data_IF_581023343363
#
_entry.id   IF_581023343363
#
_cell.length_a   1.000
_cell.length_b   1.000
_cell.length_c   1.000
_cell.angle_alpha   90.00
_cell.angle_beta   90.00
_cell.angle_gamma   90.00
#
_symmetry.space_group_name_H-M   'P 1'
#
loop_
_entity.id
_entity.type
_entity.pdbx_description
1 polymer ?
#
# COMPACT_ATOMS: atom_id res chain seq x y z
N UNK A 1 12.38 19.35 18.13
CA UNK A 1 11.15 18.41 18.46
C UNK A 1 10.18 18.18 17.29
N UNK A 2 10.24 17.10 16.76
CA UNK A 2 9.13 17.43 15.61
C UNK A 2 7.59 16.96 16.72
N UNK A 3 6.86 17.90 16.12
CA UNK A 3 5.41 18.03 16.73
C UNK A 3 4.97 17.11 15.82
N UNK A 4 4.27 15.26 16.84
CA UNK A 4 3.54 14.77 15.79
C UNK A 4 2.56 15.37 15.68
N UNK A 5 1.73 15.82 14.83
CA UNK A 5 0.65 16.48 13.98
C UNK A 5 -0.54 15.77 14.89
N UNK A 6 -1.61 16.06 15.16
CA UNK A 6 -2.97 15.56 15.62
C UNK A 6 -3.30 14.75 14.82
N UNK A 7 -3.86 13.70 15.37
CA UNK A 7 -4.74 12.77 14.27
C UNK A 7 -5.82 13.47 13.32
N UNK A 8 -6.39 14.47 13.91
CA UNK A 8 -7.31 15.26 12.90
C UNK A 8 -6.82 16.00 11.75
N UNK A 9 -5.28 16.11 11.95
CA UNK A 9 -4.51 17.20 10.72
C UNK A 9 -4.30 16.11 9.77
N UNK A 10 -4.38 15.04 9.54
CA UNK A 10 -3.96 14.16 8.79
C UNK A 10 -4.91 13.45 7.95
N UNK A 11 -5.04 13.97 6.44
CA UNK A 11 -5.69 13.38 5.41
C UNK A 11 -5.09 12.09 4.63
N UNK A 12 -6.10 10.67 4.79
CA UNK A 12 -6.09 10.18 3.99
C UNK A 12 -6.31 10.17 2.59
N UNK A 13 -5.58 10.56 1.22
CA UNK A 13 -6.30 10.76 0.43
C UNK A 13 -6.37 9.24 -0.20
N UNK A 14 -7.57 8.44 -0.50
CA UNK A 14 -8.00 7.57 -1.17
C UNK A 14 -7.49 7.41 -2.80
N UNK A 15 -7.18 6.71 -2.87
CA UNK A 15 -6.59 6.85 -4.83
C UNK A 15 -7.13 5.59 -5.23
N UNK A 16 -7.88 5.96 -6.19
CA UNK A 16 -9.13 4.75 -7.12
C UNK A 16 -8.82 5.17 -8.43
N UNK A 17 -9.13 4.50 -9.64
CA UNK A 17 -9.28 4.68 -10.92
C UNK A 17 -9.44 5.96 -11.69
N UNK A 18 -10.50 6.70 -10.96
CA UNK A 18 -11.05 7.68 -11.45
C UNK A 18 -10.74 8.87 -10.95
N UNK A 19 -9.44 8.84 -9.74
CA UNK A 19 -8.66 9.88 -9.54
C UNK A 19 -7.23 9.73 -9.39
N UNK A 20 -6.82 9.08 -10.43
CA UNK A 20 -5.05 8.77 -10.50
C UNK A 20 -4.42 9.58 -10.85
N UNK A 21 -4.67 9.58 -11.63
CA UNK A 21 -4.19 10.78 -12.44
C UNK A 21 -3.90 12.30 -11.96
N UNK A 22 -5.07 13.12 -11.28
CA UNK A 22 -5.03 13.76 -10.30
C UNK A 22 -4.08 13.82 -8.98
N UNK A 23 -4.18 12.48 -8.53
CA UNK A 23 -3.10 12.50 -7.28
C UNK A 23 -2.10 11.87 -7.81
N UNK A 24 -1.41 11.64 -8.49
CA UNK A 24 -0.12 11.71 -9.34
C UNK A 24 0.23 12.89 -9.80
N UNK A 25 -0.58 13.98 -10.17
CA UNK A 25 -0.51 15.00 -10.57
C UNK A 25 -0.03 16.15 -8.99
N UNK A 26 -0.36 15.74 -7.88
CA UNK A 26 -0.42 16.30 -6.51
C UNK A 26 1.17 16.06 -5.88
N UNK A 27 1.18 14.48 -6.32
CA UNK A 27 2.76 14.02 -5.65
C UNK A 27 3.94 14.52 -6.35
N UNK A 28 3.78 14.86 -7.82
CA UNK A 28 4.68 15.22 -8.85
C UNK A 28 4.82 16.59 -8.07
N UNK A 29 4.26 17.55 -7.82
CA UNK A 29 4.55 18.98 -6.84
C UNK A 29 5.01 18.60 -6.05
N UNK A 30 4.80 18.10 -5.22
CA UNK A 30 5.78 17.99 -3.82
C UNK A 30 6.83 17.12 -3.65
N UNK A 31 6.96 16.01 -4.51
CA UNK A 31 8.37 15.02 -4.31
C UNK A 31 9.37 15.56 -4.45
N UNK A 32 10.15 16.90 -5.20
CA UNK A 32 11.36 17.42 -4.82
C UNK A 32 11.25 18.01 -3.93
N UNK A 33 10.06 18.62 -3.15
CA UNK A 33 10.08 19.06 -1.81
C UNK A 33 10.44 18.21 -0.43
N UNK A 34 9.74 17.13 -0.72
CA UNK A 34 9.38 16.00 0.36
C UNK A 34 10.03 14.94 -0.35
N UNK A 35 11.46 14.77 -0.47
CA UNK A 35 11.82 13.42 -1.30
C UNK A 35 11.92 12.41 -0.31
N UNK A 36 11.40 11.97 0.70
CA UNK A 36 11.80 10.86 2.11
C UNK A 36 10.48 10.32 1.65
N UNK A 37 10.53 8.78 1.48
CA UNK A 37 9.29 8.14 0.97
C UNK A 37 9.01 7.06 1.85
N UNK A 38 7.90 6.95 3.02
CA UNK A 38 7.22 5.49 3.54
C UNK A 38 6.45 4.79 2.81
N UNK A 39 6.96 3.64 2.74
CA UNK A 39 6.04 3.02 2.32
C UNK A 39 5.86 1.37 2.83
N UNK A 40 4.43 1.24 2.64
CA UNK A 40 3.46 -0.26 2.99
C UNK A 40 2.52 -0.77 1.82
N UNK A 41 2.74 -1.80 2.23
CA UNK A 41 1.71 -2.63 1.27
C UNK A 41 0.57 -3.41 2.10
N UNK A 42 -0.54 -3.49 1.53
CA UNK A 42 -1.17 -5.22 1.81
C UNK A 42 -1.76 -5.63 0.85
N UNK A 43 -1.65 -7.44 0.97
CA UNK A 43 -1.18 -8.14 -0.21
C UNK A 43 -2.18 -9.50 0.92
N UNK A 44 -2.58 -10.53 0.31
CA UNK A 44 -3.07 -11.69 0.45
C UNK A 44 -2.53 -12.56 1.50
N UNK A 45 -1.27 -12.21 2.06
CA UNK A 45 -0.92 -13.30 2.92
C UNK A 45 0.21 -13.97 2.24
N UNK A 46 0.45 -14.97 2.56
CA UNK A 46 1.47 -16.25 2.71
C UNK A 46 0.96 -17.27 2.13
N UNK A 47 0.89 -18.12 1.07
CA UNK A 47 0.18 -19.13 0.50
C UNK A 47 1.31 -20.63 -0.12
N UNK A 48 2.15 -20.45 -0.32
CA UNK A 48 3.50 -21.09 -0.87
C UNK A 48 4.73 -20.82 0.51
N UNK A 49 5.53 -22.51 0.39
CA UNK A 49 6.55 -22.46 1.24
C UNK A 49 7.52 -23.52 0.30
N UNK A 50 8.43 -22.43 0.00
CA UNK A 50 9.15 -23.03 -1.19
C UNK A 50 10.13 -24.65 -0.56
N UNK A 51 9.76 -25.75 -1.33
CA UNK A 51 10.27 -27.05 -0.55
C UNK A 51 11.63 -27.50 -1.33
N UNK A 52 12.70 -27.61 -0.64
CA UNK A 52 13.92 -27.65 -1.19
C UNK A 52 15.29 -27.24 -0.36
N UNK A 53 16.54 -28.05 -0.57
CA UNK A 53 17.31 -27.89 0.25
C UNK A 53 17.97 -26.03 -0.21
N UNK A 54 18.12 -25.40 0.60
CA UNK A 54 18.70 -23.71 0.75
C UNK A 54 19.76 -23.84 1.76
N UNK A 55 21.13 -23.40 1.07
CA UNK A 55 22.64 -23.44 1.71
C UNK A 55 22.47 -22.44 2.79
N UNK A 56 21.77 -21.05 2.63
CA UNK A 56 21.26 -19.95 3.65
C UNK A 56 20.06 -19.97 4.25
N UNK A 57 19.88 -19.38 5.08
CA UNK A 57 18.16 -18.96 5.15
C UNK A 57 18.07 -17.16 4.02
N UNK A 58 18.71 -16.70 3.95
CA UNK A 58 18.59 -15.45 3.06
C UNK A 58 17.80 -16.04 1.63
N UNK A 59 18.23 -17.19 1.41
CA UNK A 59 18.48 -17.68 -0.01
C UNK A 59 16.70 -18.27 0.08
N UNK A 60 16.48 -18.98 0.71
CA UNK A 60 15.05 -19.37 1.67
C UNK A 60 13.91 -18.22 1.75
N UNK A 61 14.53 -17.05 2.08
CA UNK A 61 13.96 -16.12 2.16
C UNK A 61 13.41 -15.75 1.33
N UNK A 62 14.21 -15.15 0.11
CA UNK A 62 14.27 -14.33 -0.89
C UNK A 62 13.38 -15.60 -1.61
N UNK A 63 13.32 -16.83 -2.00
CA UNK A 63 12.20 -17.41 -2.77
C UNK A 63 11.36 -17.74 -2.21
N UNK A 64 10.85 -17.92 -1.00
CA UNK A 64 9.71 -17.83 -0.19
C UNK A 64 8.96 -16.16 -0.81
N UNK A 65 9.65 -15.09 -0.75
CA UNK A 65 9.27 -13.76 -0.59
C UNK A 65 8.54 -13.53 -2.63
N UNK A 66 9.40 -14.16 -3.02
CA UNK A 66 9.72 -14.06 -4.65
C UNK A 66 8.50 -14.75 -5.42
N UNK A 67 8.32 -16.27 -4.67
CA UNK A 67 7.58 -17.08 -5.14
C UNK A 67 6.17 -16.99 -4.63
N UNK A 68 5.48 -15.75 -3.43
CA UNK A 68 4.48 -15.65 -3.00
C UNK A 68 4.41 -14.22 -3.74
N UNK A 69 5.17 -13.54 -4.11
CA UNK A 69 4.83 -12.26 -4.94
C UNK A 69 4.83 -12.45 -6.24
N UNK A 70 5.17 -13.31 -7.04
CA UNK A 70 5.17 -13.64 -8.50
C UNK A 70 3.66 -14.05 -8.67
N UNK A 71 2.87 -14.83 -7.40
CA UNK A 71 1.88 -15.41 -7.68
C UNK A 71 0.57 -14.38 -6.66
N UNK A 72 0.85 -14.06 -6.27
CA UNK A 72 -0.38 -12.82 -4.92
C UNK A 72 -0.43 -11.41 -5.77
N UNK A 73 -1.66 -11.03 -5.66
CA UNK A 73 -2.00 -10.01 -6.09
C UNK A 73 -2.19 -8.85 -5.24
N UNK A 74 -1.34 -7.52 -5.53
CA UNK A 74 -1.36 -6.39 -4.43
C UNK A 74 -3.00 -5.80 -4.37
N UNK A 75 -2.96 -5.24 -2.85
CA UNK A 75 -4.45 -5.15 -2.75
C UNK A 75 -4.35 -3.73 -2.59
N UNK A 76 -3.55 -2.77 -1.61
CA UNK A 76 -3.18 -1.85 -1.26
C UNK A 76 -1.51 -1.34 -1.26
N UNK A 77 -1.11 -0.21 -1.95
CA UNK A 77 -0.11 0.94 -1.09
C UNK A 77 -0.08 1.64 -0.91
N UNK A 78 0.30 2.12 0.50
CA UNK A 78 0.07 3.76 1.12
C UNK A 78 1.66 3.86 0.75
N UNK A 79 1.59 5.31 0.84
CA UNK A 79 2.53 6.49 0.80
C UNK A 79 2.32 7.55 1.32
N UNK A 80 3.45 7.88 1.97
CA UNK A 80 3.58 8.99 3.16
C UNK A 80 5.19 9.73 2.55
N UNK A 81 5.19 10.81 1.90
CA UNK A 81 5.98 11.51 1.62
C UNK A 81 6.60 12.32 2.53
N UNK A 82 7.81 12.79 3.25
CA UNK A 82 7.96 13.81 4.24
C UNK A 82 9.31 14.81 3.63
N UNK A 83 9.61 16.00 4.29
CA UNK A 83 11.53 16.77 4.00
C UNK A 83 12.29 15.76 4.89
N UNK A 84 13.32 16.56 5.14
CA UNK A 84 14.48 15.68 5.52
C UNK A 84 14.11 16.60 6.94
N UNK A 85 13.08 16.67 8.10
CA UNK A 85 13.11 17.10 8.99
C UNK A 85 11.56 16.63 9.94
N UNK A 86 11.22 15.62 8.66
CA UNK A 86 9.97 14.75 8.60
C UNK A 86 8.40 15.36 9.20
N UNK A 87 8.48 17.06 7.92
CA UNK A 87 7.51 17.43 8.23
C UNK A 87 6.23 16.23 6.74
N UNK A 88 5.45 16.99 6.88
CA UNK A 88 4.11 15.96 5.50
C UNK A 88 4.09 17.31 4.66
N UNK A 89 3.61 16.89 3.61
CA UNK A 89 3.04 17.71 2.87
C UNK A 89 2.04 18.02 2.89
N UNK A 90 0.84 19.45 2.75
CA UNK A 90 -0.58 19.72 2.98
C UNK A 90 -1.72 19.65 1.71
N UNK A 91 -0.40 19.31 0.18
CA UNK A 91 -1.41 18.79 -0.74
C UNK A 91 -2.43 20.38 -1.56
N UNK A 92 -2.33 21.53 -1.12
CA UNK A 92 -3.11 22.62 -1.22
C UNK A 92 -4.22 22.70 -0.26
N UNK A 93 -4.36 21.84 0.95
CA UNK A 93 -5.28 22.23 2.14
C UNK A 93 -4.45 22.83 3.03
N UNK A 94 -5.94 22.61 4.26
CA UNK A 94 -5.35 22.76 5.79
C UNK A 94 -4.62 21.83 6.54
N UNK A 95 -4.71 20.40 5.59
CA UNK A 95 -4.36 19.07 6.42
C UNK A 95 -3.17 18.77 5.65
N UNK A 96 -2.43 17.60 6.22
CA UNK A 96 -1.12 16.87 6.06
C UNK A 96 -1.71 15.80 5.19
N UNK A 97 -1.60 15.43 4.00
CA UNK A 97 -1.80 14.48 3.54
C UNK A 97 -0.81 13.74 3.18
N UNK A 98 -1.38 12.23 2.78
CA UNK A 98 -0.53 11.02 2.73
C UNK A 98 -1.72 10.25 1.78
N UNK A 99 -1.26 8.92 1.08
CA UNK A 99 -1.78 8.30 -0.13
C UNK A 99 -2.50 7.22 0.16
N UNK A 100 -3.14 6.22 0.02
CA UNK A 100 -3.60 5.12 -0.02
C UNK A 100 -4.32 4.18 -1.53
N UNK A 101 -3.04 3.94 -2.22
CA UNK A 101 -3.70 3.62 -3.62
C UNK A 101 -4.78 2.39 -3.36
N UNK A 102 -5.54 2.06 -4.12
CA UNK A 102 -6.73 1.14 -3.47
C UNK A 102 -6.68 0.25 -5.26
N UNK A 103 -6.08 -1.22 -5.08
CA UNK A 103 -5.67 -1.96 -7.01
C UNK A 103 -7.35 -2.75 -7.16
N UNK A 104 -7.41 -3.37 -8.62
CA UNK A 104 -8.88 -3.86 -8.27
C UNK A 104 -8.05 -5.73 -8.54
N UNK A 105 -6.94 -5.69 -8.87
CA UNK A 105 -6.69 -7.10 -9.56
C UNK A 105 -7.06 -8.47 -8.50
N UNK A 106 -7.20 -7.89 -7.43
CA UNK A 106 -7.36 -9.38 -6.59
C UNK A 106 -8.96 -8.95 -6.24
N UNK A 107 -9.50 -10.50 -7.16
CA UNK A 107 -10.68 -11.04 -6.82
C UNK A 107 -10.88 -12.05 -5.62
N UNK A 108 -11.63 -12.05 -4.87
CA UNK A 108 -11.59 -12.90 -3.67
C UNK A 108 -12.53 -14.50 -4.32
N UNK A 109 -12.87 -14.11 -5.61
CA UNK A 109 -13.54 -15.28 -6.13
C UNK A 109 -12.56 -16.46 -6.83
N UNK A 110 -11.68 -15.62 -7.42
CA UNK A 110 -10.79 -16.52 -8.25
C UNK A 110 -9.29 -16.34 -7.57
N UNK A 111 -9.36 -15.71 -7.10
CA UNK A 111 -7.60 -15.33 -6.93
C UNK A 111 -7.21 -16.71 -5.30
N UNK A 112 -5.96 -16.76 -4.91
CA UNK A 112 -5.21 -17.62 -3.99
C UNK A 112 -4.92 -16.40 -3.26
N UNK A 113 -5.56 -16.69 -1.95
CA UNK A 113 -5.12 -16.21 -0.75
C UNK A 113 -5.33 -17.12 0.24
N UNK A 114 -4.41 -16.26 1.91
CA UNK A 114 -4.40 -16.80 2.97
C UNK A 114 -5.52 -16.74 3.37
N UNK A 115 -6.84 -17.04 3.93
CA UNK A 115 -7.80 -16.73 4.73
C UNK A 115 -7.90 -16.14 5.95
N UNK A 116 -7.17 -16.40 7.02
CA UNK A 116 -6.92 -14.96 8.27
C UNK A 116 -6.24 -13.44 7.60
N UNK A 117 -5.27 -13.76 6.63
CA UNK A 117 -4.81 -12.63 5.77
C UNK A 117 -6.03 -12.34 5.12
N UNK A 118 -7.24 -12.48 4.79
CA UNK A 118 -8.60 -12.07 4.00
C UNK A 118 -9.15 -11.42 4.80
N UNK A 119 -9.80 -12.08 6.24
CA UNK A 119 -10.17 -11.41 8.00
C UNK A 119 -9.85 -11.02 7.98
N UNK A 120 -8.33 -10.75 8.66
CA UNK A 120 -7.76 -9.02 8.88
C UNK A 120 -7.77 -7.93 8.33
N UNK A 121 -8.09 -7.80 6.83
CA UNK A 121 -7.88 -6.88 5.91
C UNK A 121 -9.76 -6.52 5.94
N UNK A 122 -10.48 -7.37 5.64
CA UNK A 122 -12.27 -7.31 5.92
C UNK A 122 -11.94 -6.59 7.17
N UNK A 123 -11.85 -6.81 8.38
CA UNK A 123 -11.71 -6.13 9.60
C UNK A 123 -11.27 -4.87 10.31
N UNK A 124 -10.34 -4.81 8.97
CA UNK A 124 -9.51 -3.80 9.18
C UNK A 124 -10.29 -2.63 8.16
N UNK A 125 -11.05 -3.06 7.63
CA UNK A 125 -12.23 -2.27 6.10
C UNK A 125 -12.02 -1.85 5.24
N UNK A 126 -11.05 -3.17 4.51
CA UNK A 126 -11.06 -3.05 3.03
C UNK A 126 -12.28 -3.33 2.21
N UNK A 127 -13.14 -2.76 1.46
CA UNK A 127 -14.60 -3.10 1.12
C UNK A 127 -13.69 -3.97 -0.43
N UNK A 128 -13.32 -5.20 -0.64
CA UNK A 128 -12.83 -5.79 -1.89
C UNK A 128 -13.81 -5.93 -3.08
N UNK A 129 -15.24 -5.48 -2.56
CA UNK A 129 -16.07 -5.32 -3.87
C UNK A 129 -15.87 -3.89 -4.74
N UNK A 130 -15.46 -2.87 -3.64
CA UNK A 130 -15.48 -1.78 -3.94
C UNK A 130 -14.22 -1.79 -4.77
N UNK A 131 -13.11 -2.78 -4.36
CA UNK A 131 -11.86 -2.76 -4.92
C UNK A 131 -11.56 -3.38 -6.08
N UNK A 132 -12.83 -4.23 -6.41
CA UNK A 132 -13.04 -4.72 -7.91
C UNK A 132 -13.98 -3.87 -8.29
N UNK A 133 -14.48 -2.78 -8.36
CA UNK A 133 -15.16 -2.20 -9.17
C UNK A 133 -15.10 -0.78 -9.42
N UNK A 134 -13.80 -0.47 -8.51
CA UNK A 134 -12.91 0.97 -9.00
C UNK A 134 -11.73 1.07 -8.64
N UNK A 135 -11.14 0.01 -8.42
CA UNK A 135 -9.58 0.01 -7.76
C UNK A 135 -8.68 0.60 -9.13
N UNK A 136 -7.46 0.74 -8.86
CA UNK A 136 -6.72 1.29 -9.82
C UNK A 136 -6.17 -0.51 -10.83
N UNK A 137 -6.10 -0.12 -11.73
CA UNK A 137 -5.24 -1.52 -12.18
C UNK A 137 -3.72 -1.55 -12.58
#
# INVERSE_FOLDING_TARGET
MSVLPKSDSIQIREVWSNNLEEEFALIREIVDAYPYIAMDTEFPGVVLRPVGNFKHINEYNYQNLKDNVDMLKLIQLGLTFSDENGNLPTCGSERYCIWQFNFREFDTSADIFANDSIELLMQSGIDFKKNNEMGID
#
